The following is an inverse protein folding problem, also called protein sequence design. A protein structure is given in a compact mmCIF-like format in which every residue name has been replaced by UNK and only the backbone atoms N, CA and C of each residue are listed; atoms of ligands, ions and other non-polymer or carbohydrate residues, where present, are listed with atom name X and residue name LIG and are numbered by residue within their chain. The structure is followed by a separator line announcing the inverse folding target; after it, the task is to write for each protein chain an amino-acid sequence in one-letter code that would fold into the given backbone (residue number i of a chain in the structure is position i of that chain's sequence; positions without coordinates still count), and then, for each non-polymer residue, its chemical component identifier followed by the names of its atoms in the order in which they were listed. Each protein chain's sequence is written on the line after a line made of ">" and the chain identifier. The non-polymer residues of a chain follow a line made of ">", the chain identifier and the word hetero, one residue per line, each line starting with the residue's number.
data_IF_409779651966
#
_entry.id   IF_409779651966
#
_cell.length_a   1.000
_cell.length_b   1.000
_cell.length_c   1.000
_cell.angle_alpha   90.00
_cell.angle_beta   90.00
_cell.angle_gamma   90.00
#
_symmetry.space_group_name_H-M   'P 1'
#
loop_
_entity.id
_entity.type
_entity.pdbx_description
1 polymer ?
#
# COMPACT_ATOMS: atom_id res chain seq x y z
N UNK A 1 40.49 35.89 -41.99
CA UNK A 1 38.86 35.22 -42.08
C UNK A 1 38.37 34.16 -40.88
N UNK A 2 38.28 34.49 -39.72
CA UNK A 2 37.57 33.81 -38.69
C UNK A 2 36.10 33.11 -38.67
N UNK A 3 35.83 31.84 -38.58
CA UNK A 3 34.78 31.48 -37.80
C UNK A 3 34.68 30.28 -36.95
N UNK A 4 34.94 30.06 -35.71
CA UNK A 4 34.22 29.14 -35.34
C UNK A 4 32.78 29.11 -35.02
N UNK A 5 32.74 27.61 -34.80
CA UNK A 5 30.87 27.30 -34.67
C UNK A 5 31.31 25.85 -34.41
N UNK A 6 31.23 25.47 -33.23
CA UNK A 6 30.46 24.37 -32.49
C UNK A 6 29.38 24.86 -31.47
N UNK A 7 28.51 24.52 -30.36
CA UNK A 7 28.06 23.54 -30.80
C UNK A 7 26.59 24.09 -31.21
N UNK A 8 25.18 22.64 -30.85
CA UNK A 8 25.12 22.04 -30.07
C UNK A 8 24.09 21.04 -30.93
N UNK A 9 24.30 19.69 -30.68
CA UNK A 9 23.17 18.67 -30.33
C UNK A 9 22.69 18.67 -29.01
N UNK A 10 21.39 19.08 -29.10
CA UNK A 10 20.50 19.05 -27.78
C UNK A 10 19.19 17.99 -28.26
N UNK A 11 19.69 16.62 -27.83
CA UNK A 11 18.94 15.60 -27.44
C UNK A 11 17.75 16.67 -26.25
N UNK A 12 16.33 16.50 -26.75
CA UNK A 12 15.35 16.22 -25.58
C UNK A 12 14.27 15.46 -26.45
N UNK A 13 14.62 14.25 -26.68
CA UNK A 13 13.88 12.96 -26.33
C UNK A 13 12.95 13.17 -25.05
N UNK A 14 11.92 13.79 -24.85
CA UNK A 14 11.05 13.74 -23.52
C UNK A 14 10.30 12.38 -23.76
N UNK A 15 11.33 11.34 -23.52
CA UNK A 15 10.51 10.39 -22.78
C UNK A 15 10.64 10.13 -21.46
N UNK A 16 9.80 10.74 -20.77
CA UNK A 16 8.98 10.59 -19.77
C UNK A 16 9.11 9.16 -19.44
N UNK A 17 10.10 8.52 -18.92
CA UNK A 17 9.98 7.22 -18.25
C UNK A 17 9.57 8.05 -16.70
N UNK A 18 8.28 7.64 -16.54
CA UNK A 18 8.24 7.47 -15.25
C UNK A 18 8.49 6.46 -14.61
N UNK A 19 9.37 5.96 -14.13
CA UNK A 19 9.57 4.55 -13.80
C UNK A 19 9.37 4.38 -12.23
N UNK A 20 8.31 2.69 -12.75
CA UNK A 20 8.44 1.89 -11.46
C UNK A 20 7.34 2.02 -10.40
N UNK A 21 7.04 3.54 -9.78
CA UNK A 21 5.81 3.26 -8.55
C UNK A 21 4.16 2.64 -9.43
N UNK A 22 3.79 2.91 -10.00
CA UNK A 22 2.27 2.38 -10.43
C UNK A 22 2.59 0.84 -10.87
N UNK A 23 3.60 0.04 -11.25
CA UNK A 23 3.90 -1.40 -11.70
C UNK A 23 3.98 -2.19 -9.79
N UNK A 24 4.65 -1.41 -9.27
CA UNK A 24 4.51 -2.52 -8.11
C UNK A 24 2.98 -2.42 -6.93
N UNK A 25 2.39 -1.11 -7.80
CA UNK A 25 1.27 -1.13 -7.06
C UNK A 25 -0.47 -2.10 -7.55
N UNK A 26 0.05 -2.12 -9.01
CA UNK A 26 -0.69 -3.10 -9.91
C UNK A 26 -0.40 -4.61 -9.69
N UNK A 27 0.87 -4.83 -9.47
CA UNK A 27 1.09 -6.58 -9.57
C UNK A 27 1.01 -6.95 -8.09
N UNK A 28 0.81 -6.02 -6.79
CA UNK A 28 0.11 -6.22 -5.75
C UNK A 28 -1.42 -6.14 -5.60
N UNK A 29 -2.25 -5.73 -6.64
CA UNK A 29 -3.68 -5.85 -6.63
C UNK A 29 -3.94 -7.30 -7.21
N UNK A 30 -3.22 -7.86 -8.21
CA UNK A 30 -3.78 -8.68 -8.53
C UNK A 30 -3.47 -10.79 -7.51
N UNK A 31 -2.72 -10.64 -7.24
CA UNK A 31 -2.57 -11.75 -6.23
C UNK A 31 -3.48 -11.56 -5.19
N UNK A 32 -4.51 -10.97 -5.21
CA UNK A 32 -5.35 -10.97 -3.81
C UNK A 32 -4.84 -10.89 -2.45
N UNK A 33 -3.48 -10.28 -2.19
CA UNK A 33 -2.95 -9.64 -0.59
C UNK A 33 -3.53 -8.40 -0.69
N UNK A 34 -3.87 -8.28 0.99
CA UNK A 34 -4.40 -7.14 1.31
C UNK A 34 -3.02 -6.05 1.85
N UNK A 35 -2.73 -4.96 1.16
CA UNK A 35 -1.63 -3.84 0.85
C UNK A 35 -1.96 -2.91 2.15
N UNK A 36 -1.60 -2.76 3.10
CA UNK A 36 -1.27 -1.41 3.59
C UNK A 36 -0.25 -0.69 3.72
N UNK A 37 -0.78 0.65 2.88
CA UNK A 37 0.60 1.53 3.05
C UNK A 37 0.67 3.12 4.09
N UNK A 38 1.99 3.22 4.71
CA UNK A 38 2.02 4.27 5.71
C UNK A 38 3.15 5.52 5.10
N UNK A 39 3.08 6.17 5.25
CA UNK A 39 4.22 7.19 5.42
C UNK A 39 5.41 6.69 5.95
N UNK A 40 6.66 6.41 5.66
CA UNK A 40 7.93 6.27 6.44
C UNK A 40 8.47 7.63 7.07
N UNK A 41 7.76 9.21 6.78
CA UNK A 41 7.93 10.10 7.42
C UNK A 41 7.58 10.36 8.41
N UNK A 42 5.74 9.57 8.70
CA UNK A 42 5.59 9.77 10.02
C UNK A 42 5.83 7.98 10.94
N UNK A 43 6.32 7.46 10.37
CA UNK A 43 6.65 6.40 11.48
C UNK A 43 8.33 6.75 12.11
N UNK A 44 7.95 6.83 13.18
CA UNK A 44 9.18 6.92 14.39
C UNK A 44 10.15 5.46 14.68
N UNK A 45 9.42 4.61 14.90
CA UNK A 45 10.28 2.85 14.46
C UNK A 45 9.16 1.79 14.96
N UNK A 46 9.40 0.84 14.36
CA UNK A 46 8.73 -0.43 13.77
C UNK A 46 8.98 -1.46 15.24
N UNK A 47 8.51 -1.93 15.92
CA UNK A 47 8.46 -2.54 16.63
C UNK A 47 8.07 -4.35 16.64
N UNK A 48 8.78 -5.48 16.68
CA UNK A 48 8.54 -6.37 16.02
C UNK A 48 8.93 -7.60 16.91
N UNK A 49 7.74 -8.48 17.53
CA UNK A 49 8.15 -9.13 18.28
C UNK A 49 8.78 -10.75 19.13
N UNK A 50 8.85 -10.75 17.35
CA UNK A 50 9.55 -12.28 17.35
C UNK A 50 10.81 -12.03 16.10
N UNK A 51 10.97 -13.59 15.79
CA UNK A 51 12.05 -13.76 15.09
C UNK A 51 11.75 -13.08 13.29
N UNK A 52 12.23 -12.33 12.79
CA UNK A 52 11.89 -11.92 11.07
C UNK A 52 13.29 -11.94 10.50
N UNK A 53 13.01 -11.83 9.29
CA UNK A 53 13.86 -12.09 8.47
C UNK A 53 14.49 -10.56 7.24
N UNK A 54 15.51 -9.47 7.93
CA UNK A 54 15.66 -8.19 6.99
C UNK A 54 16.51 -8.08 5.98
N UNK A 55 16.09 -8.19 4.93
CA UNK A 55 16.97 -7.48 3.39
C UNK A 55 16.98 -6.72 3.14
N UNK A 56 18.02 -5.87 3.53
CA UNK A 56 18.71 -4.38 2.86
C UNK A 56 18.79 -4.38 1.44
N UNK A 57 18.36 -3.22 0.77
CA UNK A 57 18.24 -2.65 -0.61
C UNK A 57 18.73 -1.61 -0.81
N UNK A 58 19.41 -0.94 -1.90
CA UNK A 58 19.86 0.27 -2.12
C UNK A 58 18.92 1.25 -1.59
N UNK A 59 17.86 1.27 -1.85
CA UNK A 59 16.50 2.23 -1.42
C UNK A 59 15.56 2.15 -0.24
N UNK A 60 15.86 1.01 0.57
CA UNK A 60 15.27 0.95 2.07
C UNK A 60 15.62 -0.63 2.01
N UNK A 61 14.39 -1.61 2.43
CA UNK A 61 14.63 -2.61 3.12
C UNK A 61 13.15 -3.49 3.08
N UNK A 62 13.42 -4.68 3.56
CA UNK A 62 12.51 -5.88 3.43
C UNK A 62 12.39 -6.97 4.90
N UNK A 63 11.23 -6.72 5.31
CA UNK A 63 10.96 -7.35 6.46
C UNK A 63 10.05 -8.51 6.13
N UNK A 64 10.94 -9.72 6.54
CA UNK A 64 10.14 -11.04 5.94
C UNK A 64 9.74 -11.72 7.00
N UNK A 65 8.31 -12.11 7.62
CA UNK A 65 7.93 -12.89 8.49
C UNK A 65 8.01 -14.64 8.00
N UNK A 66 9.12 -15.32 8.85
CA UNK A 66 8.68 -17.16 8.45
C UNK A 66 8.81 -17.73 9.04
N UNK A 67 8.69 -17.83 10.52
CA UNK A 67 8.13 -18.98 11.20
C UNK A 67 7.09 -18.82 12.04
N UNK A 68 6.93 -17.46 12.69
CA UNK A 68 5.87 -17.34 13.73
C UNK A 68 4.67 -16.52 13.36
N UNK A 69 3.64 -15.87 13.95
CA UNK A 69 2.40 -15.61 13.63
C UNK A 69 3.69 -14.26 14.51
N UNK A 70 3.44 -12.72 14.27
CA UNK A 70 4.27 -11.90 15.03
C UNK A 70 3.15 -10.89 14.81
N UNK A 71 3.16 -9.59 16.08
CA UNK A 71 2.99 -8.60 16.46
C UNK A 71 3.45 -7.54 16.15
N UNK A 72 3.61 -6.80 14.60
CA UNK A 72 3.92 -5.73 14.62
C UNK A 72 3.38 -4.41 14.91
N UNK A 73 4.18 -3.18 15.86
CA UNK A 73 3.68 -2.26 16.25
C UNK A 73 4.47 -1.06 15.28
N UNK A 74 3.88 -0.35 14.31
CA UNK A 74 4.23 0.82 13.72
C UNK A 74 3.87 1.83 14.97
N UNK A 75 5.54 2.30 15.52
CA UNK A 75 5.11 3.83 16.01
C UNK A 75 5.11 5.29 15.48
N UNK A 76 3.92 5.86 15.36
CA UNK A 76 3.88 6.90 14.38
C UNK A 76 4.33 8.38 15.65
N UNK A 77 5.05 9.62 14.70
CA UNK A 77 5.76 10.62 15.30
C UNK A 77 4.37 11.30 16.12
N UNK A 78 2.77 11.03 15.60
CA UNK A 78 1.59 11.72 16.18
C UNK A 78 1.06 10.93 17.75
N UNK A 79 2.49 10.42 18.46
CA UNK A 79 1.76 9.21 19.32
C UNK A 79 0.78 8.26 19.34
N UNK A 80 0.44 7.85 18.18
CA UNK A 80 -0.66 7.09 17.89
C UNK A 80 0.38 5.75 17.46
N UNK A 81 -0.28 4.70 17.43
CA UNK A 81 0.39 3.31 17.20
C UNK A 81 -0.50 2.50 16.18
N UNK A 82 -0.36 1.86 14.85
CA UNK A 82 -0.63 1.10 14.66
C UNK A 82 -0.05 -0.27 14.34
N UNK A 83 -0.72 -1.47 14.76
CA UNK A 83 -0.88 -2.94 15.42
C UNK A 83 -1.46 -3.26 14.44
N UNK A 84 -0.61 -4.20 13.88
CA UNK A 84 -0.77 -5.49 12.64
C UNK A 84 -0.61 -6.74 13.60
N UNK A 85 -0.79 -7.81 13.10
CA UNK A 85 -0.92 -9.25 12.92
C UNK A 85 0.14 -9.66 11.91
N UNK A 86 0.68 -10.22 12.04
CA UNK A 86 1.57 -10.70 10.33
C UNK A 86 1.92 -12.35 10.29
N UNK A 87 1.43 -12.62 9.20
CA UNK A 87 1.52 -14.40 9.36
C UNK A 87 2.90 -15.07 8.72
N UNK A 88 3.31 -15.98 8.67
CA UNK A 88 4.03 -16.34 8.14
C UNK A 88 4.12 -16.35 6.93
N UNK A 89 5.18 -15.68 6.24
CA UNK A 89 5.08 -15.13 4.29
C UNK A 89 3.99 -13.74 3.99
N UNK A 90 3.79 -13.11 5.44
CA UNK A 90 3.79 -11.88 5.04
C UNK A 90 5.04 -10.62 5.20
N UNK A 91 5.40 -9.84 4.59
CA UNK A 91 5.92 -8.95 4.17
C UNK A 91 5.36 -7.49 4.74
N UNK A 92 6.82 -6.63 5.31
CA UNK A 92 6.81 -5.48 5.26
C UNK A 92 7.74 -4.67 4.51
N UNK A 93 7.36 -4.01 3.50
CA UNK A 93 9.14 -3.17 2.87
C UNK A 93 8.93 -1.25 3.36
N UNK A 94 9.93 -1.18 2.84
CA UNK A 94 10.13 0.04 3.17
C UNK A 94 10.77 0.50 1.82
N UNK A 95 10.37 1.26 1.16
CA UNK A 95 11.12 1.84 -0.63
C UNK A 95 10.43 3.66 -0.29
N UNK A 96 11.51 4.14 -0.30
CA UNK A 96 12.22 5.35 -0.42
C UNK A 96 11.36 5.71 1.03
N UNK A 97 10.28 6.86 0.54
CA UNK A 97 9.34 7.32 1.72
C UNK A 97 8.14 6.68 1.72
N UNK A 98 7.48 5.22 1.58
CA UNK A 98 7.27 4.56 1.52
C UNK A 98 6.97 3.67 2.72
N UNK A 99 6.09 2.82 3.37
CA UNK A 99 6.37 1.55 4.09
C UNK A 99 4.89 0.75 3.92
N UNK A 100 4.98 -0.26 3.09
CA UNK A 100 4.21 -1.40 2.48
C UNK A 100 4.01 -2.10 3.02
N UNK A 101 2.62 -2.90 4.24
CA UNK A 101 2.86 -3.62 4.85
C UNK A 101 1.70 -5.02 3.26
N UNK A 102 2.20 -6.37 3.26
CA UNK A 102 1.81 -7.44 2.28
C UNK A 102 1.14 -8.07 2.99
N UNK A 103 0.09 -8.64 3.28
CA UNK A 103 -0.62 -9.39 4.32
C UNK A 103 -0.85 -10.33 3.00
N UNK A 104 -0.82 -11.84 3.00
CA UNK A 104 -1.57 -12.58 1.99
C UNK A 104 -2.54 -12.99 2.66
N UNK A 105 -3.53 -12.81 1.91
CA UNK A 105 -5.12 -13.24 2.22
C UNK A 105 -4.99 -14.95 2.06
N UNK A 106 -5.99 -15.47 3.34
CA UNK A 106 -5.79 -16.90 3.38
C UNK A 106 -6.60 -17.45 2.29
N UNK A 107 -7.24 -18.31 1.94
CA UNK A 107 -8.28 -19.03 0.74
C UNK A 107 -9.79 -18.72 1.26
N UNK A 108 -10.09 -18.98 2.28
CA UNK A 108 -11.27 -18.11 2.91
C UNK A 108 -11.59 -17.13 3.21
N UNK A 109 -10.27 -16.26 3.22
CA UNK A 109 -10.59 -14.79 3.28
C UNK A 109 -10.85 -14.61 1.93
N UNK A 110 -10.48 -15.27 0.89
CA UNK A 110 -10.67 -14.92 -0.75
C UNK A 110 -11.87 -14.91 -1.44
N UNK A 111 -12.38 -16.22 -0.51
CA UNK A 111 -13.95 -16.55 -1.29
C UNK A 111 -15.06 -15.63 -0.35
N UNK A 112 -14.54 -15.00 0.72
CA UNK A 112 -15.91 -14.19 1.84
C UNK A 112 -15.84 -12.66 0.81
N UNK A 113 -14.46 -12.39 -0.13
CA UNK A 113 -15.03 -11.33 -0.38
C UNK A 113 -14.55 -10.68 0.16
N UNK A 114 -13.13 -9.62 -0.02
CA UNK A 114 -12.84 -8.09 0.85
C UNK A 114 -13.65 -7.77 1.40
N UNK A 115 -13.52 -7.04 2.41
CA UNK A 115 -14.26 -6.15 3.13
C UNK A 115 -15.07 -4.98 2.18
N UNK A 116 -16.58 -5.92 2.38
CA UNK A 116 -17.71 -5.52 1.75
C UNK A 116 -18.04 -4.25 1.89
N UNK A 117 -17.76 -3.24 0.49
CA UNK A 117 -18.09 -2.15 0.76
C UNK A 117 -19.83 -1.92 0.46
N UNK A 118 -20.10 -1.85 1.82
CA UNK A 118 -21.62 -1.60 2.00
C UNK A 118 -22.54 -1.06 1.36
N UNK A 119 -23.20 -1.01 0.17
CA UNK A 119 -23.84 -0.28 -0.91
C UNK A 119 -24.69 0.80 0.55
N UNK A 120 -24.42 1.82 0.29
CA UNK A 120 -24.78 2.81 1.40
C UNK A 120 -27.10 2.78 0.99
N UNK A 121 -27.56 1.71 1.02
CA UNK A 121 -28.70 1.62 0.56
C UNK A 121 -29.80 2.92 1.33
N UNK A 122 -29.48 3.85 0.50
CA UNK A 122 -30.88 5.03 0.79
C UNK A 122 -32.45 4.28 1.10
N UNK A 123 -32.19 3.91 2.29
CA UNK A 123 -33.88 3.86 2.45
C UNK A 123 -34.85 5.15 2.32
N UNK A 124 -35.41 5.46 1.07
CA UNK A 124 -36.20 6.92 1.42
C UNK A 124 -37.52 6.21 1.09
N UNK A 125 -37.81 6.57 2.83
CA UNK A 125 -39.13 6.45 3.28
C UNK A 125 -39.54 7.25 2.30
N UNK A 126 -40.92 7.29 1.42
CA UNK A 126 -41.69 8.26 0.97
C UNK A 126 -43.01 8.02 1.88
N UNK A 127 -43.71 7.98 2.63
CA UNK A 127 -44.68 8.12 3.59
C UNK A 127 -45.70 9.59 2.50
N UNK A 128 -46.96 8.96 3.03
CA UNK A 128 -48.04 9.73 2.15
C UNK A 128 -48.21 9.56 0.46
N UNK A 129 -49.25 9.20 0.03
CA UNK A 129 -50.82 9.67 0.63
C UNK A 129 -51.68 8.67 0.30
N UNK A 130 -52.60 7.93 0.86
CA UNK A 130 -53.83 7.19 0.69
C UNK A 130 -54.57 8.50 0.18
N UNK A 131 -55.31 7.59 -1.38
CA UNK A 131 -56.09 8.07 -1.88
C UNK A 131 -57.20 7.14 -0.98
N UNK A 132 -58.34 8.19 -0.49
CA UNK A 132 -59.88 8.08 0.06
C UNK A 132 -60.48 9.22 -0.82
N UNK A 133 -61.01 8.66 -1.88
CA UNK A 133 -62.63 9.24 -2.38
C UNK A 133 -63.73 8.85 -1.73
N UNK A 134 -64.63 10.37 -2.21
CA UNK A 134 -66.03 10.16 -1.81
C UNK A 134 -66.71 9.62 -2.82
#
# INVERSE_FOLDING_TARGET
>A
MSENQIPEELSEEQNSEEPAVEQITEELVRSGDIGTILAASEVQYIDIQNEFKLIKRPNGWIITIEENDTKVIFNLKSMRKIEKNLHPGDMVEKENDDIIILQKLTEEEKEQGGPTRRPHARRYQRRGSEETKE
#
